data_IF_859469161908
#
_entry.id   IF_859469161908
#
_cell.length_a   1.000
_cell.length_b   1.000
_cell.length_c   1.000
_cell.angle_alpha   90.00
_cell.angle_beta   90.00
_cell.angle_gamma   90.00
#
_symmetry.space_group_name_H-M   'P 1'
#
loop_
_entity.id
_entity.type
_entity.pdbx_description
1 polymer ?
#
# COMPACT_ATOMS: atom_id res chain seq x y z
N UNK A 1 -13.53 36.09 -24.42
CA UNK A 1 -13.99 34.81 -23.63
C UNK A 1 -13.89 33.45 -24.58
N UNK A 2 -13.30 32.67 -24.22
CA UNK A 2 -12.56 31.72 -25.56
C UNK A 2 -14.31 30.25 -25.74
N UNK A 3 -14.96 30.15 -24.53
CA UNK A 3 -15.84 29.18 -24.43
C UNK A 3 -15.29 28.29 -24.30
N UNK A 4 -16.16 26.62 -24.63
CA UNK A 4 -15.41 25.88 -23.96
C UNK A 4 -14.43 25.28 -25.38
N UNK A 5 -13.52 25.22 -25.09
CA UNK A 5 -12.59 24.95 -25.73
C UNK A 5 -11.68 22.98 -26.14
N UNK A 6 -11.82 22.74 -24.74
CA UNK A 6 -12.27 20.52 -24.87
C UNK A 6 -13.64 20.37 -25.45
N UNK A 7 -13.72 19.59 -26.25
CA UNK A 7 -15.30 18.96 -26.66
C UNK A 7 -15.67 18.05 -25.17
N UNK A 8 -16.90 18.06 -25.56
CA UNK A 8 -17.39 16.65 -24.69
C UNK A 8 -17.51 15.71 -25.14
N UNK A 9 -17.33 14.41 -25.05
CA UNK A 9 -17.66 13.01 -25.46
C UNK A 9 -18.96 12.61 -24.81
N UNK A 10 -19.36 12.44 -26.25
CA UNK A 10 -20.68 11.49 -26.41
C UNK A 10 -21.06 10.46 -27.04
N UNK A 11 -22.04 10.17 -27.01
CA UNK A 11 -22.47 8.93 -27.83
C UNK A 11 -24.03 9.22 -28.24
N UNK A 12 -24.64 8.30 -29.60
CA UNK A 12 -25.91 8.37 -29.46
C UNK A 12 -26.69 7.30 -28.20
N UNK A 13 -27.70 8.14 -27.70
CA UNK A 13 -28.39 7.60 -26.49
C UNK A 13 -28.96 5.71 -27.08
N UNK A 14 -28.62 5.03 -26.14
CA UNK A 14 -29.35 3.58 -26.87
C UNK A 14 -30.75 3.57 -27.04
N UNK A 15 -31.37 4.34 -25.77
CA UNK A 15 -33.10 4.15 -26.32
C UNK A 15 -33.31 5.07 -27.17
N UNK A 16 -32.57 6.26 -27.68
CA UNK A 16 -33.49 7.32 -28.37
C UNK A 16 -32.06 8.06 -28.99
N UNK A 17 -32.64 7.42 -30.34
CA UNK A 17 -31.23 7.71 -31.35
C UNK A 17 -31.32 8.94 -31.34
N UNK A 18 -32.54 10.32 -31.25
CA UNK A 18 -32.37 11.77 -31.51
C UNK A 18 -32.03 12.08 -29.94
N UNK A 19 -31.01 11.55 -29.17
CA UNK A 19 -30.66 12.42 -28.12
C UNK A 19 -29.30 11.85 -28.14
N UNK A 20 -28.17 12.57 -27.01
CA UNK A 20 -27.12 12.23 -26.97
C UNK A 20 -26.64 11.92 -25.70
N UNK A 21 -25.93 10.81 -25.30
CA UNK A 21 -25.85 10.82 -23.35
C UNK A 21 -24.18 11.03 -23.50
N UNK A 22 -24.02 12.12 -22.17
CA UNK A 22 -22.15 12.13 -22.08
C UNK A 22 -21.94 11.23 -21.71
N UNK A 23 -20.62 11.15 -22.05
CA UNK A 23 -19.96 9.98 -21.84
C UNK A 23 -18.74 10.32 -20.90
N UNK A 24 -17.78 11.75 -21.35
CA UNK A 24 -17.36 12.52 -20.32
C UNK A 24 -17.16 13.95 -20.74
N UNK A 25 -16.90 14.68 -19.60
CA UNK A 25 -16.80 16.00 -19.40
C UNK A 25 -18.48 16.35 -18.98
N UNK A 26 -19.14 16.33 -17.77
CA UNK A 26 -20.37 16.49 -17.08
C UNK A 26 -19.71 17.90 -16.19
N UNK A 27 -19.24 18.01 -16.25
CA UNK A 27 -18.39 19.71 -15.30
C UNK A 27 -18.80 20.66 -16.48
N UNK A 28 -18.00 20.49 -17.52
CA UNK A 28 -18.10 21.13 -18.80
C UNK A 28 -19.55 21.77 -19.02
N UNK A 29 -20.14 20.37 -19.27
CA UNK A 29 -21.77 20.75 -19.62
C UNK A 29 -22.24 21.31 -18.50
N UNK A 30 -22.17 21.37 -17.41
CA UNK A 30 -22.66 22.18 -16.53
C UNK A 30 -22.51 23.86 -16.34
N UNK A 31 -20.94 24.01 -16.47
CA UNK A 31 -20.76 25.00 -16.56
C UNK A 31 -21.43 26.24 -18.07
N UNK A 32 -21.36 25.51 -19.16
CA UNK A 32 -22.25 25.91 -20.41
C UNK A 32 -23.37 26.30 -19.99
N UNK A 33 -24.29 25.48 -19.48
CA UNK A 33 -25.60 25.54 -18.82
C UNK A 33 -25.65 26.92 -18.40
N UNK A 34 -24.70 27.03 -17.02
CA UNK A 34 -24.38 28.14 -16.12
C UNK A 34 -24.18 29.55 -16.84
N UNK A 35 -23.36 29.87 -18.05
CA UNK A 35 -22.97 30.42 -18.82
C UNK A 35 -24.20 30.51 -20.05
N UNK A 36 -25.15 30.11 -19.94
CA UNK A 36 -25.96 30.29 -21.15
C UNK A 36 -25.56 30.10 -22.67
N UNK A 37 -24.58 28.97 -22.62
CA UNK A 37 -23.90 28.58 -23.83
C UNK A 37 -24.96 27.31 -24.24
N UNK A 38 -25.81 27.46 -25.58
CA UNK A 38 -25.94 26.95 -26.41
C UNK A 38 -25.85 25.89 -27.37
N UNK A 39 -24.71 25.73 -27.84
CA UNK A 39 -24.18 25.32 -28.45
C UNK A 39 -22.54 24.90 -27.57
N UNK A 40 -22.42 23.77 -27.90
CA UNK A 40 -21.36 23.47 -27.66
C UNK A 40 -20.47 22.26 -28.03
N UNK A 41 -19.03 22.03 -28.74
CA UNK A 41 -18.11 21.07 -29.38
C UNK A 41 -18.23 19.58 -28.58
N UNK A 42 -18.94 18.80 -29.66
CA UNK A 42 -19.05 17.26 -28.91
C UNK A 42 -17.94 16.61 -29.74
N UNK A 43 -17.62 15.50 -29.46
CA UNK A 43 -16.86 14.41 -29.99
C UNK A 43 -18.05 13.24 -30.08
N UNK A 44 -18.63 12.61 -31.21
CA UNK A 44 -19.44 11.91 -31.18
C UNK A 44 -18.60 10.33 -31.45
N UNK A 45 -18.68 9.27 -30.11
CA UNK A 45 -18.27 8.19 -30.70
C UNK A 45 -19.31 7.16 -30.28
N UNK A 46 -18.72 6.03 -31.04
CA UNK A 46 -19.94 4.82 -30.75
C UNK A 46 -19.36 3.79 -29.20
N UNK A 47 -19.87 4.05 -28.09
CA UNK A 47 -19.27 3.30 -27.07
C UNK A 47 -20.99 2.39 -26.80
N UNK A 48 -20.16 0.61 -26.24
CA UNK A 48 -20.53 0.23 -25.87
C UNK A 48 -21.35 0.94 -23.92
N UNK A 49 -22.13 0.27 -23.22
CA UNK A 49 -22.66 0.37 -22.15
C UNK A 49 -21.25 -0.23 -21.43
N UNK A 50 -20.97 -1.21 -21.72
CA UNK A 50 -19.84 -1.67 -20.22
C UNK A 50 -18.63 -0.37 -20.71
N UNK A 51 -17.98 0.00 -22.06
CA UNK A 51 -17.29 1.06 -22.52
C UNK A 51 -17.19 2.47 -21.90
N UNK A 52 -19.26 2.87 -21.52
CA UNK A 52 -19.35 4.15 -20.85
C UNK A 52 -19.05 3.77 -19.12
N UNK A 53 -19.15 2.76 -18.98
CA UNK A 53 -19.13 2.09 -16.97
C UNK A 53 -17.96 2.81 -16.99
N UNK A 54 -16.37 1.76 -17.79
CA UNK A 54 -15.34 1.72 -17.78
C UNK A 54 -14.38 3.51 -17.63
N UNK A 55 -14.99 4.31 -19.08
CA UNK A 55 -14.43 5.51 -18.50
C UNK A 55 -15.17 6.53 -17.73
N UNK A 56 -16.12 6.58 -17.00
CA UNK A 56 -16.93 6.63 -16.22
C UNK A 56 -15.89 6.50 -14.87
N UNK A 57 -15.43 5.29 -14.55
CA UNK A 57 -14.80 4.94 -12.99
C UNK A 57 -13.58 5.22 -13.19
N UNK A 58 -12.78 5.52 -14.60
CA UNK A 58 -11.36 5.74 -14.62
C UNK A 58 -11.28 7.48 -14.21
N UNK A 59 -12.75 8.30 -14.87
CA UNK A 59 -12.39 9.50 -14.93
C UNK A 59 -12.97 10.05 -13.13
N UNK A 60 -13.70 9.20 -12.94
CA UNK A 60 -14.02 9.24 -11.17
C UNK A 60 -12.46 8.95 -10.40
N UNK A 61 -11.50 8.05 -10.84
CA UNK A 61 -10.42 7.42 -10.19
C UNK A 61 -9.57 8.68 -10.52
N UNK A 62 -9.30 9.09 -11.14
CA UNK A 62 -8.20 10.16 -11.84
C UNK A 62 -8.82 11.65 -11.30
N UNK A 63 -10.02 11.79 -10.10
CA UNK A 63 -10.10 13.16 -9.55
C UNK A 63 -9.43 13.08 -8.28
N UNK A 64 -8.41 14.26 -8.23
CA UNK A 64 -7.91 15.06 -7.35
C UNK A 64 -8.02 14.94 -5.63
N UNK A 65 -9.44 14.72 -5.33
CA UNK A 65 -10.15 15.10 -4.33
C UNK A 65 -10.08 13.26 -3.74
N UNK A 66 -10.28 12.49 -4.06
CA UNK A 66 -10.38 10.86 -3.94
C UNK A 66 -9.51 10.39 -2.17
N UNK A 67 -9.34 9.60 -1.84
CA UNK A 67 -9.13 9.63 -0.65
C UNK A 67 -8.44 7.80 -1.15
N UNK A 68 -7.64 7.21 -0.50
CA UNK A 68 -6.92 6.06 -0.82
C UNK A 68 -7.63 4.90 -0.95
N UNK A 69 -8.40 4.88 0.01
CA UNK A 69 -9.50 3.74 -0.20
C UNK A 69 -10.57 3.83 -1.35
N UNK A 70 -10.62 5.07 -1.82
CA UNK A 70 -12.01 5.18 -2.80
C UNK A 70 -11.08 5.16 -3.84
N UNK A 71 -9.78 5.39 -4.29
CA UNK A 71 -8.66 5.27 -5.16
C UNK A 71 -8.86 3.55 -5.63
N UNK A 72 -8.82 3.11 -4.39
CA UNK A 72 -8.42 0.97 -3.91
C UNK A 72 -9.72 0.41 -4.56
N UNK A 73 -10.84 1.17 -4.35
CA UNK A 73 -12.49 0.54 -4.24
C UNK A 73 -12.42 0.77 -6.23
N UNK A 74 -11.88 2.00 -6.65
CA UNK A 74 -11.93 2.08 -8.11
C UNK A 74 -11.40 1.32 -9.10
N UNK A 75 -10.09 1.00 -8.56
CA UNK A 75 -9.06 -0.49 -9.18
C UNK A 75 -9.58 -1.36 -9.28
N UNK A 76 -10.28 -1.69 -7.74
CA UNK A 76 -11.05 -2.82 -7.74
C UNK A 76 -12.15 -3.42 -8.18
N UNK A 77 -12.90 -2.01 -8.93
CA UNK A 77 -14.25 -2.46 -10.03
C UNK A 77 -13.62 -2.59 -10.87
N UNK A 78 -12.26 -1.67 -11.19
CA UNK A 78 -11.73 -1.83 -13.05
C UNK A 78 -11.42 -3.35 -13.23
N UNK A 79 -10.73 -4.04 -12.25
CA UNK A 79 -10.35 -5.35 -12.20
C UNK A 79 -11.56 -6.35 -12.26
N UNK A 80 -12.71 -6.06 -11.05
CA UNK A 80 -13.42 -6.90 -11.05
C UNK A 80 -14.73 -7.26 -12.50
N UNK A 81 -14.88 -6.00 -12.74
CA UNK A 81 -16.20 -5.61 -13.34
C UNK A 81 -15.79 -5.82 -15.09
N UNK A 82 -14.68 -5.36 -15.23
CA UNK A 82 -13.90 -5.50 -16.55
C UNK A 82 -12.65 -6.58 -17.25
N UNK A 83 -12.69 -7.25 -15.84
CA UNK A 83 -11.24 -8.07 -15.94
C UNK A 83 -10.12 -7.35 -16.58
N UNK A 84 -9.71 -6.09 -16.23
CA UNK A 84 -8.73 -5.78 -16.41
C UNK A 84 -7.44 -6.54 -15.70
N UNK A 85 -6.25 -7.00 -15.64
CA UNK A 85 -4.99 -7.14 -15.00
C UNK A 85 -4.74 -5.88 -14.19
N UNK A 86 -3.83 -6.19 -13.15
CA UNK A 86 -3.50 -5.48 -12.16
C UNK A 86 -2.82 -3.92 -13.05
N UNK A 87 -1.96 -4.37 -14.00
CA UNK A 87 -1.48 -3.31 -14.65
C UNK A 87 -1.76 -2.67 -15.66
N UNK A 88 -2.99 -3.46 -16.44
CA UNK A 88 -4.00 -2.37 -17.65
C UNK A 88 -4.81 -1.35 -16.41
N UNK A 89 -5.32 -1.83 -15.27
CA UNK A 89 -5.68 -1.19 -14.44
C UNK A 89 -4.96 0.07 -13.74
N UNK A 90 -4.13 0.11 -13.75
CA UNK A 90 -2.83 0.98 -13.30
C UNK A 90 -2.85 1.28 -14.08
N UNK A 91 -2.75 1.27 -15.45
CA UNK A 91 -2.20 2.26 -16.96
C UNK A 91 -3.40 2.73 -17.10
N UNK A 92 -4.45 2.72 -16.82
CA UNK A 92 -6.02 3.18 -17.34
C UNK A 92 -5.81 4.21 -16.24
N UNK A 93 -5.62 4.40 -15.27
CA UNK A 93 -5.68 5.60 -13.74
C UNK A 93 -4.40 6.31 -14.28
N UNK A 94 -3.56 6.15 -14.94
CA UNK A 94 -2.08 6.86 -14.54
C UNK A 94 -1.31 6.46 -13.56
N UNK A 95 -1.59 5.19 -12.86
CA UNK A 95 -0.40 4.74 -12.01
C UNK A 95 0.24 3.76 -12.22
N UNK A 96 1.67 4.34 -11.23
CA UNK A 96 2.31 2.31 -11.60
C UNK A 96 1.78 1.15 -11.08
N UNK A 97 2.31 0.41 -11.66
CA UNK A 97 1.59 -1.06 -11.50
C UNK A 97 1.92 -1.59 -9.87
N UNK A 98 3.25 -0.93 -9.02
CA UNK A 98 3.54 -1.27 -7.84
C UNK A 98 2.66 -0.20 -6.86
N UNK A 99 1.93 1.25 -7.13
CA UNK A 99 1.14 2.14 -6.86
C UNK A 99 -0.11 1.40 -6.56
N UNK A 100 -0.71 1.15 -7.94
CA UNK A 100 -2.07 0.05 -8.08
C UNK A 100 -2.12 -1.35 -7.10
N UNK A 101 -1.23 -1.85 -6.77
CA UNK A 101 -1.07 -3.37 -5.93
C UNK A 101 -1.40 -2.82 -4.65
N UNK A 102 -0.26 -1.60 -4.30
CA UNK A 102 -0.15 -0.87 -2.89
C UNK A 102 -1.62 -0.69 -2.57
N UNK A 103 -2.08 -0.16 -3.40
CA UNK A 103 -3.72 0.85 -2.86
C UNK A 103 -4.84 -0.61 -2.89
N UNK A 104 -4.70 -1.64 -3.98
CA UNK A 104 -5.70 -2.60 -4.04
C UNK A 104 -5.44 -3.21 -2.36
N UNK A 105 -4.49 -3.69 -1.81
CA UNK A 105 -3.87 -4.26 -0.89
C UNK A 105 -4.91 -3.29 0.33
N UNK A 106 -4.81 -2.36 0.57
CA UNK A 106 -5.77 -1.17 1.40
C UNK A 106 -7.04 -2.06 1.70
N UNK A 107 -7.69 -2.69 0.64
CA UNK A 107 -8.79 -3.23 0.93
C UNK A 107 -8.74 -4.63 2.09
N UNK A 108 -7.94 -5.06 2.15
CA UNK A 108 -7.43 -5.72 2.85
C UNK A 108 -7.48 -5.73 4.46
N UNK A 109 -7.49 -4.13 4.85
CA UNK A 109 -7.61 -3.93 6.43
C UNK A 109 -8.87 -4.26 6.90
N UNK A 110 -8.47 -4.06 8.29
CA UNK A 110 -9.99 -4.51 9.03
C UNK A 110 -10.98 -2.83 8.71
N UNK A 111 -11.83 -2.93 8.86
CA UNK A 111 -13.40 -1.57 8.98
C UNK A 111 -12.78 -1.11 9.56
N UNK A 112 -12.66 -1.05 11.20
CA UNK A 112 -11.88 0.10 12.14
C UNK A 112 -10.05 0.44 11.69
N UNK A 113 -9.49 -0.02 10.76
CA UNK A 113 -7.93 0.90 10.24
C UNK A 113 -8.23 1.64 9.17
N UNK A 114 -9.45 0.81 8.25
CA UNK A 114 -9.52 2.10 7.14
C UNK A 114 -10.10 2.97 7.61
N UNK A 115 -11.13 3.37 8.53
CA UNK A 115 -11.71 4.39 9.49
C UNK A 115 -10.32 5.13 9.89
N UNK A 116 -9.53 4.65 10.26
CA UNK A 116 -8.43 5.13 11.15
C UNK A 116 -7.85 6.06 10.17
N UNK A 117 -7.49 5.05 8.89
CA UNK A 117 -6.65 5.92 7.48
C UNK A 117 -7.26 6.68 6.74
N UNK A 118 -8.98 6.51 6.98
CA UNK A 118 -9.60 7.81 6.64
C UNK A 118 -9.84 9.18 6.83
N UNK A 119 -9.50 8.87 8.58
CA UNK A 119 -9.89 10.17 9.06
C UNK A 119 -8.31 10.86 9.24
N UNK A 120 -7.57 10.13 8.74
CA UNK A 120 -6.02 10.72 9.34
C UNK A 120 -5.23 10.43 10.48
N UNK A 121 -5.72 9.71 10.95
CA UNK A 121 -5.35 8.66 12.40
C UNK A 121 -3.55 8.41 11.83
N UNK A 122 -3.66 7.54 10.91
CA UNK A 122 -2.12 6.75 10.12
C UNK A 122 -2.50 7.28 8.96
N UNK A 123 -1.28 7.17 8.93
CA UNK A 123 -1.01 7.31 7.11
C UNK A 123 -0.61 6.08 6.30
N UNK A 124 -0.50 5.92 4.93
CA UNK A 124 -0.54 4.97 4.50
C UNK A 124 1.05 4.10 4.78
N UNK A 125 1.62 4.40 5.15
CA UNK A 125 3.08 3.94 5.68
C UNK A 125 2.69 2.42 6.71
N UNK A 126 2.15 2.99 8.04
CA UNK A 126 1.76 2.26 8.66
C UNK A 126 0.36 1.53 8.11
N UNK A 127 -0.34 1.88 7.51
CA UNK A 127 -1.08 1.02 6.65
C UNK A 127 -1.29 -0.41 6.33
N UNK A 128 0.31 -0.28 5.64
CA UNK A 128 1.03 -0.55 4.68
C UNK A 128 1.20 -1.97 6.03
N UNK A 129 1.95 -1.43 6.69
CA UNK A 129 2.56 -2.40 7.85
C UNK A 129 2.03 -3.39 8.37
N UNK A 130 0.75 -2.78 8.62
CA UNK A 130 -0.24 -3.65 9.24
C UNK A 130 -1.19 -4.71 8.78
N UNK A 131 -0.77 -4.63 7.27
CA UNK A 131 -1.40 -5.87 6.38
C UNK A 131 -0.40 -7.01 6.63
N UNK A 132 0.44 -7.35 7.53
CA UNK A 132 1.33 -8.02 7.73
C UNK A 132 0.47 -9.19 8.81
N UNK A 133 0.07 -8.41 9.47
CA UNK A 133 -1.13 -9.16 10.72
C UNK A 133 -2.44 -9.48 10.43
N UNK A 134 -3.02 -10.19 11.62
CA UNK A 134 -4.13 -10.64 11.28
C UNK A 134 -4.97 -9.61 11.78
N UNK A 135 -6.79 -10.26 11.83
CA UNK A 135 -7.54 -8.51 11.74
C UNK A 135 -7.75 -8.53 13.05
N UNK A 136 -7.38 -9.32 14.39
CA UNK A 136 -7.47 -8.62 15.55
C UNK A 136 -5.97 -7.94 15.98
N UNK A 137 -4.87 -8.21 15.73
CA UNK A 137 -3.98 -7.73 15.56
C UNK A 137 -3.67 -6.16 14.98
N UNK A 138 -4.07 -6.30 13.52
CA UNK A 138 -4.53 -5.02 13.25
C UNK A 138 -5.00 -3.90 13.96
N UNK A 139 -6.37 -3.97 14.60
CA UNK A 139 -6.92 -3.31 15.18
C UNK A 139 -6.11 -2.54 16.51
N UNK A 140 -5.61 -3.85 17.35
CA UNK A 140 -4.63 -3.51 18.29
C UNK A 140 -3.85 -2.45 18.03
N UNK A 141 -2.83 -3.15 17.09
CA UNK A 141 -1.69 -2.06 16.58
C UNK A 141 -1.41 -0.82 16.16
N UNK A 142 -2.90 -0.69 15.26
CA UNK A 142 -3.70 0.82 14.67
C UNK A 142 -3.73 1.80 16.10
N UNK A 143 -4.21 0.93 16.89
CA UNK A 143 -4.82 1.97 18.21
C UNK A 143 -3.62 2.26 18.60
N UNK A 144 -2.45 1.30 19.09
CA UNK A 144 -1.45 1.52 19.48
C UNK A 144 -0.34 2.84 18.75
N UNK A 145 -0.08 2.43 17.60
CA UNK A 145 0.19 3.61 16.59
C UNK A 145 -0.24 4.60 16.47
N UNK A 146 -1.80 5.08 16.86
CA UNK A 146 -1.82 6.09 16.56
C UNK A 146 -2.08 6.86 18.64
N UNK A 147 -2.13 5.95 19.20
CA UNK A 147 -2.04 6.98 20.68
C UNK A 147 -0.80 6.87 20.92
N UNK A 148 -0.01 6.52 20.36
CA UNK A 148 2.00 6.77 20.51
C UNK A 148 1.98 7.46 19.56
N UNK A 149 1.45 7.77 18.89
CA UNK A 149 2.26 8.86 17.32
C UNK A 149 3.51 8.14 16.87
N UNK A 150 3.65 6.86 16.18
CA UNK A 150 4.50 6.28 15.84
C UNK A 150 4.58 6.68 14.64
N UNK A 151 6.05 6.40 14.26
CA UNK A 151 6.72 6.54 12.91
C UNK A 151 6.32 5.64 12.06
N UNK A 152 6.51 5.49 10.99
CA UNK A 152 5.96 3.89 9.78
C UNK A 152 7.16 3.21 10.45
N UNK A 153 8.52 3.70 10.45
CA UNK A 153 9.51 2.59 10.75
C UNK A 153 9.31 1.98 12.49
N UNK A 154 8.97 3.00 13.00
CA UNK A 154 8.66 1.83 14.52
C UNK A 154 7.42 1.24 14.64
N UNK A 155 6.39 1.61 13.27
CA UNK A 155 5.64 0.76 13.52
C UNK A 155 5.83 -0.22 12.63
N UNK A 156 6.46 -0.58 11.56
CA UNK A 156 7.44 -1.89 10.96
C UNK A 156 7.55 -2.77 12.08
N UNK A 157 8.64 -1.77 13.42
CA UNK A 157 9.37 -2.61 13.75
C UNK A 157 8.29 -2.93 15.42
N UNK A 158 7.50 -2.44 15.41
CA UNK A 158 6.23 -3.01 16.13
C UNK A 158 5.45 -4.18 15.63
N UNK A 159 4.96 -4.25 13.98
CA UNK A 159 4.59 -5.14 13.36
C UNK A 159 5.58 -6.78 13.30
N UNK A 160 7.04 -6.57 13.58
CA UNK A 160 8.06 -7.38 13.47
C UNK A 160 7.77 -7.93 14.79
N UNK A 161 7.81 -7.45 15.72
CA UNK A 161 7.36 -7.99 16.84
C UNK A 161 6.45 -8.72 17.34
N UNK A 162 5.36 -7.78 16.99
CA UNK A 162 4.35 -8.89 17.05
C UNK A 162 4.03 -10.15 16.51
N UNK A 163 4.86 -10.37 15.20
CA UNK A 163 4.85 -11.52 14.33
C UNK A 163 5.79 -12.19 15.21
N UNK A 164 6.79 -11.91 15.32
CA UNK A 164 8.09 -12.63 16.15
C UNK A 164 7.57 -13.62 17.22
N UNK A 165 6.19 -12.65 18.00
CA UNK A 165 6.55 -12.82 19.25
C UNK A 165 4.92 -14.12 19.04
N UNK A 166 4.20 -13.96 18.28
CA UNK A 166 3.12 -15.00 17.75
C UNK A 166 3.78 -16.68 17.40
N UNK A 167 4.77 -16.69 17.15
CA UNK A 167 5.28 -18.15 16.93
C UNK A 167 5.53 -18.79 18.19
N UNK A 168 5.33 -18.58 19.54
CA UNK A 168 5.75 -18.73 20.39
C UNK A 168 4.43 -18.55 21.86
N UNK A 169 3.45 -19.17 21.92
CA UNK A 169 2.93 -19.31 22.94
C UNK A 169 1.84 -20.39 22.62
N UNK A 170 2.59 -21.55 22.70
CA UNK A 170 2.45 -22.76 23.77
C UNK A 170 3.39 -22.34 25.15
N UNK A 171 3.11 -22.33 26.03
CA UNK A 171 3.94 -22.25 27.41
C UNK A 171 5.25 -22.61 27.88
N UNK A 172 6.20 -21.60 27.39
CA UNK A 172 7.23 -21.46 28.44
C UNK A 172 7.56 -20.22 28.42
N UNK A 173 8.59 -19.67 29.32
CA UNK A 173 8.83 -18.37 30.32
C UNK A 173 10.07 -18.18 29.01
N UNK A 174 10.38 -16.67 29.49
CA UNK A 174 11.25 -15.99 28.24
C UNK A 174 12.27 -16.68 28.87
N UNK A 175 12.80 -17.62 27.72
CA UNK A 175 14.36 -18.66 27.23
C UNK A 175 15.22 -17.14 27.90
N UNK A 176 15.59 -17.06 29.05
CA UNK A 176 17.02 -16.07 28.67
C UNK A 176 18.08 -16.53 27.27
N UNK A 177 18.62 -15.35 26.64
CA UNK A 177 19.88 -15.94 25.69
C UNK A 177 20.53 -16.68 26.33
N UNK A 178 20.99 -18.54 25.46
CA UNK A 178 21.87 -18.99 25.64
C UNK A 178 22.81 -18.15 26.67
N UNK A 179 23.37 -18.58 27.57
CA UNK A 179 24.78 -17.83 27.98
C UNK A 179 25.64 -18.26 26.89
N UNK A 180 26.37 -17.17 26.44
CA UNK A 180 27.51 -17.83 25.23
C UNK A 180 28.69 -18.66 26.13
N UNK A 181 28.88 -19.71 26.11
CA UNK A 181 30.16 -20.24 27.01
C UNK A 181 31.55 -19.38 27.11
N UNK A 182 31.20 -19.51 28.43
CA UNK A 182 33.17 -18.51 28.84
C UNK A 182 34.13 -18.77 27.56
N UNK A 183 34.71 -19.74 27.07
CA UNK A 183 35.51 -19.76 25.62
C UNK A 183 35.17 -18.92 24.46
N UNK A 184 33.77 -18.96 24.44
CA UNK A 184 33.48 -18.37 23.34
C UNK A 184 33.48 -16.52 23.26
N UNK A 185 32.98 -16.00 24.61
CA UNK A 185 33.71 -15.08 25.08
C UNK A 185 34.87 -14.89 25.51
N UNK A 186 36.04 -15.76 25.82
CA UNK A 186 36.86 -15.35 25.93
C UNK A 186 37.96 -15.18 24.47
N UNK A 187 37.77 -16.11 23.07
CA UNK A 187 37.52 -16.47 22.12
C UNK A 187 37.48 -14.77 21.36
N UNK A 188 35.82 -14.10 21.33
CA UNK A 188 35.72 -12.99 21.03
C UNK A 188 36.56 -11.74 21.43
N UNK A 189 36.80 -11.85 23.10
CA UNK A 189 37.59 -10.96 23.30
C UNK A 189 39.10 -10.72 22.65
N UNK A 190 39.54 -11.73 22.74
CA UNK A 190 40.57 -12.25 21.63
C UNK A 190 40.92 -11.59 20.52
N UNK A 191 40.04 -11.70 20.21
CA UNK A 191 39.93 -11.89 18.39
C UNK A 191 39.66 -10.05 18.26
N UNK A 192 38.75 -9.85 18.99
CA UNK A 192 38.55 -8.21 18.74
C UNK A 192 39.71 -7.55 19.69
N UNK A 193 40.61 -7.50 20.38
CA UNK A 193 41.88 -7.08 20.73
C UNK A 193 42.97 -6.91 19.61
N UNK A 194 42.84 -8.25 18.84
CA UNK A 194 43.75 -8.41 17.51
C UNK A 194 43.64 -7.65 16.58
N UNK A 195 42.11 -7.86 16.36
CA UNK A 195 41.27 -6.69 14.73
C UNK A 195 41.33 -5.43 15.31
N UNK A 196 40.98 -5.26 16.70
CA UNK A 196 40.82 -3.93 16.75
C UNK A 196 39.75 -3.76 16.30
N UNK A 197 38.36 -4.92 16.40
CA UNK A 197 37.54 -4.62 15.62
C UNK A 197 36.23 -5.41 16.54
N UNK A 198 34.68 -4.89 16.57
CA UNK A 198 33.46 -5.81 17.36
C UNK A 198 33.76 -6.94 16.97
N UNK A 199 33.81 -8.36 17.35
CA UNK A 199 33.80 -10.03 16.91
C UNK A 199 32.38 -10.33 17.80
N UNK A 200 31.31 -10.83 17.14
CA UNK A 200 30.67 -11.52 17.44
C UNK A 200 30.91 -12.87 16.95
N UNK A 201 30.64 -14.21 18.14
CA UNK A 201 30.15 -15.67 17.71
C UNK A 201 29.39 -15.88 17.95
N UNK A 202 28.53 -16.44 16.80
CA UNK A 202 27.15 -17.06 16.77
C UNK A 202 27.34 -18.79 16.85
N UNK A 203 27.73 -19.76 17.25
CA UNK A 203 26.85 -20.63 17.68
C UNK A 203 25.47 -20.96 16.62
N UNK A 204 25.46 -21.63 15.38
CA UNK A 204 24.10 -21.88 14.80
C UNK A 204 23.98 -23.69 15.18
N UNK A 205 24.52 -24.29 15.45
CA UNK A 205 24.07 -25.39 15.53
C UNK A 205 25.39 -26.42 16.11
N UNK A 206 24.96 -27.56 17.11
CA UNK A 206 25.77 -28.02 17.98
C UNK A 206 26.01 -29.65 17.22
N UNK A 207 26.97 -30.05 16.43
CA UNK A 207 27.23 -31.56 15.93
C UNK A 207 27.72 -32.57 16.88
N UNK A 208 27.82 -33.54 16.46
CA UNK A 208 28.80 -34.79 16.93
C UNK A 208 30.16 -34.23 17.00
N UNK A 209 30.82 -33.52 16.09
CA UNK A 209 31.77 -32.88 15.76
C UNK A 209 32.48 -31.62 16.33
N UNK A 210 31.55 -31.24 17.04
CA UNK A 210 31.55 -29.64 17.05
C UNK A 210 30.97 -28.77 16.99
N UNK A 211 30.85 -27.74 17.45
CA UNK A 211 30.31 -26.07 17.35
C UNK A 211 29.80 -26.05 15.39
N UNK A 212 29.02 -25.49 15.11
CA UNK A 212 29.22 -24.84 13.81
C UNK A 212 28.76 -23.34 14.21
N UNK A 213 28.91 -22.29 13.80
CA UNK A 213 28.50 -21.27 13.62
C UNK A 213 29.09 -20.08 12.81
N UNK A 214 28.86 -19.15 12.79
CA UNK A 214 29.37 -17.57 12.26
C UNK A 214 30.07 -16.42 12.97
N UNK A 215 31.09 -15.62 12.55
CA UNK A 215 31.98 -15.02 13.24
C UNK A 215 31.94 -13.89 12.57
N UNK A 216 30.75 -13.06 12.58
CA UNK A 216 30.56 -11.37 12.64
C UNK A 216 31.90 -10.42 12.59
N UNK A 217 32.53 -9.19 11.96
CA UNK A 217 33.19 -8.65 12.23
C UNK A 217 32.62 -7.33 11.57
N UNK A 218 32.59 -6.27 12.62
CA UNK A 218 32.60 -4.80 12.32
C UNK A 218 33.37 -4.18 12.40
N UNK A 219 33.71 -3.48 11.46
CA UNK A 219 34.69 -2.43 10.70
C UNK A 219 33.98 -1.03 10.36
N UNK A 220 34.92 -0.02 10.73
CA UNK A 220 34.22 1.31 10.76
C UNK A 220 34.58 1.88 8.93
N UNK A 221 35.96 1.40 8.26
CA UNK A 221 35.98 1.79 7.09
C UNK A 221 36.80 0.83 6.58
N UNK A 222 37.05 0.85 4.92
CA UNK A 222 37.72 -0.39 4.39
C UNK A 222 38.99 0.28 3.62
N UNK A 223 39.68 1.40 4.07
CA UNK A 223 40.52 2.46 3.74
C UNK A 223 41.85 1.72 3.68
#
# INVERSE_FOLDING_TARGET
EKGVIQPLIVRKNPSDSSRYQIVAGERRWRAAQMAQLHDLPVLLRDFSDAEVLEIAIIENVQRADLNPLEEAQGLKRLVDEFQLTHEQAAQAVGRSRSAASNLLRLLNLTQPVQQMLMAGDIEMGHARALLALDAAQQILTAGEVNAKKLSVRDTEKLVAQTLGGNNGRTGSAPRARPEKSRDITRLEETLADKLTAQVDIRVLRKTKWGEQGEIAIAFGSLD
#
